data_IF_625967472055
#
_entry.id   IF_625967472055
#
_cell.length_a   1.000
_cell.length_b   1.000
_cell.length_c   1.000
_cell.angle_alpha   90.00
_cell.angle_beta   90.00
_cell.angle_gamma   90.00
#
_symmetry.space_group_name_H-M   'P 1'
#
loop_
_entity.id
_entity.type
_entity.pdbx_description
1 polymer ?
#
# COMPACT_ATOMS: atom_id res chain seq x y z
N UNK A 1 51.25 -53.71 38.16
CA UNK A 1 50.99 -52.36 37.28
C UNK A 1 49.80 -52.44 36.75
N UNK A 2 48.44 -52.34 36.95
CA UNK A 2 48.14 -51.67 36.20
C UNK A 2 46.68 -51.48 36.75
N UNK A 3 46.26 -50.09 37.42
CA UNK A 3 44.69 -49.81 37.61
C UNK A 3 44.81 -48.29 37.45
N UNK A 4 45.44 -47.40 36.71
CA UNK A 4 45.89 -45.93 36.22
C UNK A 4 44.97 -45.50 35.22
N UNK A 5 44.13 -46.22 34.66
CA UNK A 5 43.69 -45.78 33.58
C UNK A 5 41.65 -45.86 33.59
N UNK A 6 41.54 -46.25 34.27
CA UNK A 6 39.98 -46.33 34.47
C UNK A 6 39.27 -44.67 34.90
N UNK A 7 40.16 -44.17 35.77
CA UNK A 7 39.71 -42.55 36.43
C UNK A 7 39.48 -41.68 35.92
N UNK A 8 40.51 -41.53 34.48
CA UNK A 8 40.38 -40.83 33.55
C UNK A 8 39.12 -40.15 32.79
N UNK A 9 38.61 -41.54 32.56
CA UNK A 9 37.03 -41.21 31.62
C UNK A 9 36.16 -40.57 32.04
N UNK A 10 36.08 -40.87 33.67
CA UNK A 10 34.55 -40.38 34.27
C UNK A 10 34.72 -39.26 34.75
N UNK A 11 35.29 -38.57 34.03
CA UNK A 11 35.18 -36.70 34.84
C UNK A 11 35.04 -35.33 33.44
N UNK A 12 34.46 -36.47 32.31
CA UNK A 12 34.26 -36.06 31.10
C UNK A 12 32.51 -35.92 31.09
N UNK A 13 31.80 -36.57 31.69
CA UNK A 13 30.66 -36.69 31.17
C UNK A 13 29.95 -35.01 31.78
N UNK A 14 30.62 -34.77 33.17
CA UNK A 14 29.31 -33.27 33.71
C UNK A 14 29.62 -32.43 32.65
N UNK A 15 30.87 -32.29 32.08
CA UNK A 15 31.19 -30.94 31.18
C UNK A 15 30.44 -30.73 29.88
N UNK A 16 30.02 -31.94 29.34
CA UNK A 16 29.21 -32.07 28.06
C UNK A 16 27.89 -31.93 28.03
N UNK A 17 27.29 -32.35 29.63
CA UNK A 17 25.62 -32.02 29.98
C UNK A 17 25.83 -30.03 30.66
N UNK A 18 26.65 -29.12 30.63
CA UNK A 18 26.64 -27.99 30.84
C UNK A 18 26.37 -26.84 29.34
N UNK A 19 26.62 -27.97 28.08
CA UNK A 19 26.53 -27.16 27.02
C UNK A 19 25.06 -27.34 26.59
N UNK A 20 23.96 -27.94 27.03
CA UNK A 20 22.68 -27.96 26.80
C UNK A 20 21.70 -26.90 27.56
N UNK A 21 22.12 -26.34 28.39
CA UNK A 21 21.05 -25.57 29.12
C UNK A 21 21.41 -23.83 28.36
N UNK A 22 21.35 -23.82 27.22
CA UNK A 22 21.69 -22.60 26.87
C UNK A 22 20.30 -21.99 26.53
N UNK A 23 19.39 -20.90 27.07
CA UNK A 23 18.28 -20.85 26.57
C UNK A 23 18.24 -20.21 25.53
N UNK A 24 17.30 -20.63 24.59
CA UNK A 24 17.27 -20.11 23.03
C UNK A 24 17.28 -18.42 23.08
N UNK A 25 18.26 -18.41 22.28
CA UNK A 25 18.04 -16.60 21.88
C UNK A 25 16.89 -16.49 21.46
N UNK A 26 15.80 -15.52 22.20
CA UNK A 26 14.56 -15.16 21.79
C UNK A 26 14.94 -13.88 20.60
N UNK A 27 15.04 -14.36 19.80
CA UNK A 27 15.27 -13.63 18.33
C UNK A 27 13.44 -12.52 18.74
N UNK A 28 14.04 -11.20 19.24
CA UNK A 28 12.95 -10.19 19.23
C UNK A 28 12.47 -9.92 18.13
N UNK A 29 11.60 -10.51 17.06
CA UNK A 29 10.93 -9.83 15.99
C UNK A 29 11.23 -7.83 16.43
N UNK A 30 12.17 -7.74 15.70
CA UNK A 30 12.04 -6.32 15.62
C UNK A 30 10.44 -6.03 14.21
N UNK A 31 9.80 -5.16 15.07
CA UNK A 31 8.36 -5.16 14.94
C UNK A 31 8.65 -3.69 14.58
N UNK A 32 8.85 -3.34 13.54
CA UNK A 32 9.18 -1.77 12.69
C UNK A 32 7.61 -1.47 12.87
N UNK A 33 7.61 -0.39 13.48
CA UNK A 33 6.84 0.33 13.93
C UNK A 33 6.84 1.37 12.46
N UNK A 34 5.94 1.31 11.75
CA UNK A 34 6.24 2.09 10.59
C UNK A 34 5.23 3.84 11.46
N UNK A 35 6.15 4.18 10.21
CA UNK A 35 5.81 6.03 10.80
C UNK A 35 4.33 6.62 10.44
N UNK A 36 3.87 7.08 11.11
CA UNK A 36 3.09 8.20 10.72
C UNK A 36 2.99 9.29 10.16
N UNK A 37 2.39 9.60 9.04
CA UNK A 37 3.36 11.05 8.23
C UNK A 37 2.52 11.65 8.43
N UNK A 38 1.09 11.50 8.23
CA UNK A 38 0.01 12.16 8.12
C UNK A 38 -1.42 11.78 9.01
N UNK A 39 -2.19 12.61 9.60
CA UNK A 39 -3.34 12.50 9.86
C UNK A 39 -4.86 13.03 9.37
N UNK A 40 -5.40 12.17 9.08
CA UNK A 40 -6.75 12.42 8.44
C UNK A 40 -7.81 12.46 8.89
N UNK A 41 -8.15 13.13 9.95
CA UNK A 41 -9.51 12.82 10.93
C UNK A 41 -9.14 11.10 12.18
N UNK A 42 -9.89 10.36 11.55
CA UNK A 42 -9.24 9.42 12.43
C UNK A 42 -8.59 8.06 11.52
N UNK A 43 -7.75 8.37 10.24
CA UNK A 43 -7.39 7.58 9.31
C UNK A 43 -6.16 7.90 9.41
N UNK A 44 -5.10 6.68 9.07
CA UNK A 44 -3.58 7.58 9.20
C UNK A 44 -2.95 7.26 8.01
N UNK A 45 -2.13 7.84 7.00
CA UNK A 45 -0.96 7.77 6.38
C UNK A 45 0.06 7.56 6.91
N UNK A 46 0.62 6.10 6.39
CA UNK A 46 2.33 6.05 7.20
C UNK A 46 2.94 5.81 6.03
N UNK A 47 4.31 5.77 6.47
CA UNK A 47 5.49 5.93 5.58
C UNK A 47 5.49 4.93 4.55
N UNK A 48 5.26 3.49 4.49
CA UNK A 48 5.20 2.47 3.35
C UNK A 48 4.21 2.82 3.15
N UNK A 49 3.41 3.59 2.84
CA UNK A 49 2.18 3.48 2.29
C UNK A 49 2.63 4.75 1.11
N UNK A 50 3.33 6.04 1.63
CA UNK A 50 3.84 6.97 0.63
C UNK A 50 4.59 6.55 0.03
N UNK A 51 5.70 5.88 0.40
CA UNK A 51 6.66 5.31 -0.39
C UNK A 51 6.49 4.47 -1.29
N UNK A 52 5.42 3.39 -1.36
CA UNK A 52 5.03 2.37 -1.99
C UNK A 52 4.38 3.13 -3.30
N UNK A 53 3.27 4.30 -2.38
CA UNK A 53 2.29 5.11 -3.59
C UNK A 53 3.53 6.24 -4.42
N UNK A 54 4.27 6.60 -4.33
CA UNK A 54 5.78 7.48 -4.71
C UNK A 54 6.28 6.65 -5.97
N UNK A 55 6.80 5.11 -5.13
CA UNK A 55 7.53 4.76 -6.15
C UNK A 55 6.20 4.19 -7.58
N UNK A 56 5.30 4.13 -7.59
CA UNK A 56 4.20 3.67 -8.25
C UNK A 56 3.93 5.08 -9.15
N UNK A 57 3.73 5.73 -8.75
CA UNK A 57 3.43 7.28 -9.29
C UNK A 57 5.06 8.07 -10.45
N UNK A 58 5.93 7.52 -9.67
CA UNK A 58 7.59 7.74 -10.30
C UNK A 58 7.27 6.59 -11.81
N UNK A 59 7.32 5.19 -11.50
CA UNK A 59 7.21 4.51 -12.56
C UNK A 59 6.45 5.34 -13.47
N UNK A 60 5.02 5.18 -13.22
CA UNK A 60 4.04 5.98 -14.21
C UNK A 60 4.66 6.80 -14.91
N UNK A 61 5.21 8.10 -14.13
CA UNK A 61 5.72 9.41 -14.87
C UNK A 61 6.88 8.80 -15.85
N UNK A 62 7.71 8.21 -15.61
CA UNK A 62 8.85 7.69 -16.41
C UNK A 62 8.67 7.00 -17.45
N UNK A 63 7.09 5.94 -17.81
CA UNK A 63 6.79 5.50 -18.88
C UNK A 63 6.45 6.29 -20.04
N UNK A 64 5.47 7.41 -19.23
CA UNK A 64 5.24 8.30 -20.14
C UNK A 64 6.47 9.58 -20.78
N UNK A 65 7.58 9.32 -20.34
CA UNK A 65 8.46 10.34 -20.44
C UNK A 65 8.55 11.72 -19.76
N UNK A 66 7.65 11.55 -18.95
CA UNK A 66 7.28 13.30 -17.69
C UNK A 66 8.51 13.48 -17.25
N UNK A 67 8.91 14.68 -17.25
CA UNK A 67 9.94 14.90 -16.35
C UNK A 67 9.74 14.95 -14.79
N UNK A 68 10.19 14.27 -14.16
CA UNK A 68 9.89 14.54 -12.62
C UNK A 68 10.37 15.82 -11.60
N UNK A 69 9.60 16.20 -11.09
CA UNK A 69 10.06 17.06 -10.06
C UNK A 69 11.07 16.83 -8.79
N UNK A 70 11.51 17.65 -8.41
CA UNK A 70 12.79 17.41 -7.23
C UNK A 70 12.09 16.35 -6.48
N UNK A 71 13.02 15.75 -5.69
CA UNK A 71 12.47 14.31 -4.84
C UNK A 71 11.87 14.26 -3.59
N UNK A 72 12.17 15.60 -3.31
CA UNK A 72 11.33 16.48 -1.98
C UNK A 72 9.91 17.05 -2.52
N UNK A 73 9.68 17.85 -3.23
CA UNK A 73 8.55 18.59 -3.85
C UNK A 73 7.50 17.14 -4.44
N UNK A 74 8.27 16.18 -4.95
CA UNK A 74 7.44 14.91 -5.72
C UNK A 74 6.87 14.53 -4.17
N UNK A 75 7.73 13.83 -3.37
CA UNK A 75 7.14 13.00 -2.60
C UNK A 75 6.20 13.84 -1.58
N UNK A 76 6.18 15.18 -1.46
CA UNK A 76 4.92 16.36 -0.85
C UNK A 76 3.60 15.94 -1.88
N UNK A 77 4.02 16.08 -2.90
CA UNK A 77 2.91 16.54 -3.99
C UNK A 77 1.76 14.98 -3.63
N UNK A 78 2.76 13.53 -3.48
CA UNK A 78 1.80 12.52 -3.37
C UNK A 78 0.74 12.81 -2.19
N UNK A 79 2.22 12.94 -1.20
CA UNK A 79 1.37 12.94 0.29
C UNK A 79 0.33 14.01 0.39
N UNK A 80 0.24 15.10 -0.52
CA UNK A 80 -0.95 15.59 -0.58
C UNK A 80 -2.21 15.39 -1.47
N UNK A 81 -1.88 14.38 -2.45
CA UNK A 81 -2.60 13.74 -3.03
C UNK A 81 -3.78 13.03 -1.73
N UNK A 82 -2.71 11.81 -1.34
CA UNK A 82 -3.11 10.58 -0.82
C UNK A 82 -4.01 11.36 0.30
N UNK A 83 -3.70 12.55 1.00
CA UNK A 83 -4.48 13.27 1.76
C UNK A 83 -5.96 13.67 1.72
N UNK A 84 -5.77 14.66 0.17
CA UNK A 84 -6.97 14.32 -0.22
C UNK A 84 -7.99 13.66 -0.39
N UNK A 85 -7.39 12.22 -1.25
CA UNK A 85 -8.41 11.05 -1.07
C UNK A 85 -8.84 10.59 -0.24
N UNK A 86 -7.99 10.70 1.46
CA UNK A 86 -8.89 10.60 2.32
C UNK A 86 -10.27 11.25 2.12
N UNK A 87 -9.69 12.41 2.35
CA UNK A 87 -10.58 13.66 2.60
C UNK A 87 -12.18 13.27 1.92
N UNK A 88 -11.82 13.24 0.42
CA UNK A 88 -12.98 12.38 -0.58
C UNK A 88 -13.86 11.81 -0.03
N UNK A 89 -13.14 10.60 -0.53
CA UNK A 89 -13.64 9.05 0.44
C UNK A 89 -14.19 9.09 1.80
N UNK A 90 -14.09 9.82 2.46
CA UNK A 90 -15.00 10.08 3.53
C UNK A 90 -15.64 11.10 3.52
N UNK A 91 -15.58 12.29 2.47
CA UNK A 91 -16.79 12.57 2.18
C UNK A 91 -17.65 12.41 1.51
N UNK A 92 -17.61 10.87 0.50
CA UNK A 92 -18.19 10.19 0.21
C UNK A 92 -19.12 9.30 1.03
N UNK A 93 -18.10 9.00 2.06
CA UNK A 93 -19.09 8.03 3.15
C UNK A 93 -19.93 8.74 3.67
N UNK A 94 -19.52 9.82 4.12
CA UNK A 94 -20.69 10.26 5.02
C UNK A 94 -21.62 10.98 4.10
N UNK A 95 -21.63 11.26 3.08
CA UNK A 95 -23.14 11.69 2.38
C UNK A 95 -23.97 10.12 1.57
N UNK A 96 -22.90 8.96 1.95
CA UNK A 96 -24.15 7.98 1.19
C UNK A 96 -23.58 7.66 0.21
N UNK A 97 -22.82 8.21 -0.02
CA UNK A 97 -21.99 7.92 -1.99
C UNK A 97 -21.29 6.63 -1.80
N UNK A 98 -21.90 5.78 -2.46
CA UNK A 98 -21.56 4.38 -2.56
C UNK A 98 -21.55 3.15 -4.28
N UNK A 99 -20.69 2.52 -4.35
CA UNK A 99 -20.93 2.12 -5.47
C UNK A 99 -20.92 0.73 -5.02
N UNK A 100 -21.70 -0.12 -5.59
CA UNK A 100 -21.94 -2.09 -5.59
C UNK A 100 -20.70 -2.43 -6.18
N UNK A 101 -21.08 -4.26 -6.04
CA UNK A 101 -19.86 -4.55 -6.72
C UNK A 101 -19.92 -5.28 -7.38
N UNK A 102 -21.30 -5.14 -8.06
CA UNK A 102 -21.51 -5.29 -9.51
C UNK A 102 -21.31 -4.63 -10.51
N UNK A 103 -21.61 -2.83 -9.84
CA UNK A 103 -21.58 -1.71 -10.70
C UNK A 103 -19.70 -1.92 -10.93
N UNK A 104 -19.01 -2.06 -10.13
CA UNK A 104 -17.49 -2.11 -10.18
C UNK A 104 -16.84 -3.08 -10.99
N UNK A 105 -17.52 -4.00 -10.68
CA UNK A 105 -17.36 -5.79 -11.83
C UNK A 105 -17.48 -5.48 -12.80
N UNK A 106 -18.98 -4.26 -13.22
CA UNK A 106 -19.37 -3.41 -15.07
C UNK A 106 -18.09 -2.73 -15.27
N UNK A 107 -17.28 -2.05 -13.86
CA UNK A 107 -16.41 -1.21 -14.76
C UNK A 107 -14.86 -1.83 -14.90
N UNK A 108 -14.71 -2.93 -13.99
CA UNK A 108 -13.53 -3.33 -14.31
C UNK A 108 -13.81 -4.53 -15.88
N UNK A 109 -14.49 -5.04 -16.18
CA UNK A 109 -15.18 -5.47 -17.49
C UNK A 109 -14.77 -4.39 -18.41
N UNK A 110 -15.18 -3.52 -18.46
CA UNK A 110 -15.19 -2.14 -19.53
C UNK A 110 -13.70 -1.81 -19.59
N UNK A 111 -12.67 -2.04 -18.53
CA UNK A 111 -11.23 -1.60 -18.65
C UNK A 111 -10.86 -2.90 -19.17
N UNK A 112 -10.93 -3.90 -19.04
CA UNK A 112 -10.28 -4.88 -19.70
C UNK A 112 -10.63 -5.10 -21.22
N UNK A 113 -11.39 -4.98 -21.41
CA UNK A 113 -12.14 -4.94 -23.04
C UNK A 113 -11.60 -3.23 -23.34
N UNK A 114 -11.26 -2.32 -22.89
CA UNK A 114 -10.55 -1.42 -23.38
C UNK A 114 -9.11 -2.28 -23.84
N UNK A 115 -8.79 -2.25 -22.84
CA UNK A 115 -7.68 -3.17 -23.42
C UNK A 115 -7.01 -4.16 -24.20
N UNK A 116 -8.69 -4.68 -25.25
CA UNK A 116 -8.72 -5.94 -25.49
C UNK A 116 -8.43 -7.11 -24.90
N UNK A 117 -8.66 -6.93 -23.41
CA UNK A 117 -8.67 -8.31 -22.85
C UNK A 117 -10.07 -9.26 -22.29
N UNK A 118 -10.29 -10.13 -22.04
CA UNK A 118 -11.32 -10.58 -20.72
C UNK A 118 -11.07 -10.20 -19.67
N UNK A 119 -11.43 -9.86 -18.26
CA UNK A 119 -11.41 -9.91 -16.92
C UNK A 119 -10.37 -10.69 -16.54
N UNK A 120 -10.30 -12.29 -17.32
CA UNK A 120 -9.37 -12.87 -16.86
C UNK A 120 -7.99 -12.63 -16.86
N UNK A 121 -7.97 -12.09 -18.42
CA UNK A 121 -6.63 -12.30 -18.76
C UNK A 121 -5.76 -10.92 -18.06
N UNK A 122 -6.76 -9.67 -18.20
CA UNK A 122 -6.41 -8.90 -17.22
C UNK A 122 -5.94 -8.76 -15.98
N UNK A 123 -6.56 -9.69 -15.60
CA UNK A 123 -5.90 -10.54 -13.86
C UNK A 123 -4.65 -11.16 -13.80
N UNK A 124 -4.70 -11.87 -15.00
CA UNK A 124 -3.40 -12.62 -15.04
C UNK A 124 -2.12 -11.50 -15.71
N UNK A 125 -2.51 -10.54 -16.63
CA UNK A 125 -1.44 -9.39 -16.73
C UNK A 125 -1.01 -8.82 -15.68
N UNK A 126 -1.69 -8.52 -15.05
CA UNK A 126 -1.75 -7.41 -13.05
C UNK A 126 -0.46 -8.63 -12.59
N UNK A 127 -1.08 -9.71 -12.30
CA UNK A 127 -0.13 -10.57 -11.58
C UNK A 127 1.27 -10.79 -11.86
N UNK A 128 1.23 -11.17 -13.82
CA UNK A 128 2.32 -11.30 -14.06
C UNK A 128 3.71 -9.85 -14.22
N UNK A 129 2.77 -8.28 -13.94
CA UNK A 129 3.48 -7.42 -13.94
C UNK A 129 3.22 -7.06 -11.85
N UNK A 130 3.48 -8.25 -11.40
CA UNK A 130 3.45 -7.91 -9.96
C UNK A 130 2.67 -7.15 -9.30
N UNK A 131 1.88 -6.68 -9.38
CA UNK A 131 0.48 -6.02 -9.27
C UNK A 131 -0.88 -7.03 -8.45
N UNK A 132 -1.07 -6.70 -7.47
CA UNK A 132 -2.14 -7.13 -6.71
C UNK A 132 -3.70 -6.94 -7.26
N UNK A 133 -4.28 -7.64 -7.93
CA UNK A 133 -5.77 -7.28 -8.45
C UNK A 133 -6.36 -7.04 -7.34
N UNK A 134 -6.59 -7.27 -5.98
CA UNK A 134 -7.25 -6.33 -5.29
C UNK A 134 -7.24 -5.38 -5.06
N UNK A 135 -5.90 -4.68 -4.65
CA UNK A 135 -5.04 -3.79 -4.86
C UNK A 135 -5.60 -2.77 -5.72
N UNK A 136 -5.68 -2.85 -6.94
CA UNK A 136 -6.11 -2.41 -7.99
C UNK A 136 -7.63 -2.26 -8.33
N UNK A 137 -8.63 -3.28 -7.92
CA UNK A 137 -9.94 -3.14 -7.93
C UNK A 137 -10.35 -2.03 -6.58
N UNK A 138 -9.67 -1.89 -5.77
CA UNK A 138 -10.39 -1.44 -4.40
C UNK A 138 -9.39 0.45 -4.88
N UNK A 139 -8.62 0.43 -5.87
CA UNK A 139 -7.72 1.42 -6.29
C UNK A 139 -8.94 2.45 -7.10
N UNK A 140 -9.62 1.43 -7.87
CA UNK A 140 -10.54 1.51 -8.57
C UNK A 140 -11.90 2.07 -8.45
N UNK A 141 -12.23 1.01 -7.55
CA UNK A 141 -13.19 1.64 -6.21
C UNK A 141 -13.27 2.77 -5.46
N UNK A 142 -11.77 3.10 -5.08
CA UNK A 142 -11.39 4.64 -4.78
C UNK A 142 -11.89 5.96 -5.80
N UNK A 143 -11.69 5.66 -6.73
CA UNK A 143 -11.46 6.49 -7.93
C UNK A 143 -13.24 6.68 -8.16
N UNK A 144 -13.48 6.08 -8.87
CA UNK A 144 -15.07 6.17 -8.88
C UNK A 144 -15.71 6.76 -7.63
N UNK A 145 -15.56 7.01 -6.40
CA UNK A 145 -15.79 7.10 -4.77
C UNK A 145 -16.00 8.66 -5.75
N UNK A 146 -14.00 8.98 -5.45
CA UNK A 146 -14.48 10.40 -5.63
C UNK A 146 -14.59 11.11 -6.55
N UNK A 147 -14.97 10.38 -8.26
CA UNK A 147 -14.88 10.97 -8.94
C UNK A 147 -16.85 11.30 -8.37
N UNK A 148 -17.52 10.52 -8.52
CA UNK A 148 -19.08 11.30 -7.76
C UNK A 148 -19.07 11.95 -6.39
N UNK A 149 -18.30 11.87 -5.84
CA UNK A 149 -18.18 12.99 -4.85
C UNK A 149 -17.97 14.23 -5.47
N UNK A 150 -16.56 14.05 -6.35
CA UNK A 150 -16.44 15.79 -6.74
C UNK A 150 -17.70 15.83 -7.79
N UNK A 151 -18.52 15.37 -8.68
CA UNK A 151 -19.76 15.38 -9.73
C UNK A 151 -20.51 16.20 -8.88
N UNK A 152 -21.15 15.06 -7.40
CA UNK A 152 -22.46 15.50 -6.81
C UNK A 152 -21.90 16.71 -5.75
N UNK A 153 -20.86 17.36 -5.26
CA UNK A 153 -20.60 17.60 -4.15
C UNK A 153 -20.07 19.01 -4.37
N UNK A 154 -18.89 18.62 -4.92
CA UNK A 154 -18.18 19.94 -5.48
C UNK A 154 -18.67 20.52 -6.74
N UNK A 155 -18.77 20.15 -7.65
CA UNK A 155 -18.80 20.72 -8.95
C UNK A 155 -20.43 21.62 -9.19
N UNK A 156 -21.47 21.33 -8.23
CA UNK A 156 -22.49 22.32 -8.32
C UNK A 156 -22.17 23.82 -7.89
N UNK A 157 -21.44 23.72 -6.58
CA UNK A 157 -20.75 24.57 -6.00
C UNK A 157 -19.89 25.40 -6.72
N UNK A 158 -19.16 25.01 -7.63
CA UNK A 158 -18.03 26.10 -8.22
C UNK A 158 -18.76 26.54 -9.14
N UNK A 159 -19.33 28.07 -9.64
CA UNK A 159 -19.71 28.78 -10.14
C UNK A 159 -18.78 29.93 -10.93
N UNK A 160 -18.35 29.86 -12.02
CA UNK A 160 -17.21 30.68 -12.60
C UNK A 160 -18.33 31.39 -13.37
N UNK A 161 -17.89 32.72 -12.76
CA UNK A 161 -18.57 33.89 -13.62
C UNK A 161 -17.99 34.10 -14.57
N UNK A 162 -18.68 34.65 -15.59
CA UNK A 162 -18.42 35.60 -16.71
C UNK A 162 -17.74 36.14 -16.96
N UNK A 163 -17.06 37.35 -15.91
CA UNK A 163 -16.45 38.48 -15.46
C UNK A 163 -14.60 37.85 -15.44
N UNK A 164 -14.49 36.44 -14.96
CA UNK A 164 -13.17 36.02 -14.57
C UNK A 164 -12.45 35.45 -15.49
N UNK A 165 -13.57 35.22 -16.94
CA UNK A 165 -12.92 34.91 -18.17
C UNK A 165 -11.92 35.74 -19.22
N UNK A 166 -11.73 37.10 -18.77
CA UNK A 166 -11.52 38.12 -19.85
C UNK A 166 -10.06 38.27 -19.26
#
# INVERSE_FOLDING_TARGET
MSNSRKHALLNLIPLCLWLLAMPPVAQAEEQFLDRVVAIVDNDIIVQTELDRRSATIRQQLLERNTQLPDPSTFTQQVLDKMILDRIQLRLAASNGIEISDDELNSTLDRIAQSNKLSLAEFKQQLEAEGQNYLEVREQIRSEILITRTQERLVNPRIHISELEIT
#
